data_IF_867911407365
#
_entry.id   IF_867911407365
#
_cell.length_a   1.000
_cell.length_b   1.000
_cell.length_c   1.000
_cell.angle_alpha   90.00
_cell.angle_beta   90.00
_cell.angle_gamma   90.00
#
_symmetry.space_group_name_H-M   'P 1'
#
loop_
_entity.id
_entity.type
_entity.pdbx_description
1 polymer ?
#
# COMPACT_ATOMS: atom_id res chain seq x y z
N UNK A 1 10.84 6.54 6.89
CA UNK A 1 10.16 5.54 6.50
C UNK A 1 9.19 6.48 5.39
N UNK A 2 9.14 7.60 5.53
CA UNK A 2 8.46 8.50 4.34
C UNK A 2 8.78 8.73 2.97
N UNK A 3 10.15 8.85 3.00
CA UNK A 3 11.44 8.69 2.04
C UNK A 3 11.04 7.16 1.33
N UNK A 4 10.51 6.13 1.66
CA UNK A 4 10.76 4.43 0.92
C UNK A 4 9.14 4.42 0.31
N UNK A 5 7.81 5.51 1.16
CA UNK A 5 6.91 5.43 0.26
C UNK A 5 6.89 6.72 -0.33
N UNK A 6 8.18 7.74 -0.98
CA UNK A 6 7.86 8.02 -2.13
C UNK A 6 8.26 7.31 -3.08
N UNK A 7 9.54 7.04 -2.92
CA UNK A 7 10.15 6.18 -3.82
C UNK A 7 9.27 4.53 -4.82
N UNK A 8 8.43 3.92 -3.34
CA UNK A 8 7.53 2.83 -4.06
C UNK A 8 6.65 3.69 -5.20
N UNK A 9 5.96 4.61 -4.27
CA UNK A 9 5.19 5.36 -5.01
C UNK A 9 5.79 5.42 -6.78
N UNK A 10 6.96 6.45 -7.01
CA UNK A 10 7.45 6.80 -7.94
C UNK A 10 7.58 5.83 -9.07
N UNK A 11 8.20 4.53 -8.32
CA UNK A 11 8.53 3.36 -9.15
C UNK A 11 7.28 2.67 -9.31
N UNK A 12 6.47 2.32 -8.86
CA UNK A 12 5.34 1.45 -9.10
C UNK A 12 3.76 2.14 -9.33
N UNK A 13 3.64 3.17 -9.01
CA UNK A 13 2.19 4.14 -9.69
C UNK A 13 2.91 4.62 -11.35
N UNK A 14 1.33 4.11 -11.79
CA UNK A 14 1.04 4.38 -13.43
C UNK A 14 -0.28 5.56 -13.76
N UNK A 15 -0.29 6.87 -13.42
CA UNK A 15 -1.17 7.46 -13.29
C UNK A 15 -1.04 8.56 -14.05
N UNK A 16 -0.12 8.30 -15.26
CA UNK A 16 -0.42 9.60 -16.28
C UNK A 16 -1.45 9.53 -17.18
N UNK A 17 -1.78 10.72 -17.72
CA UNK A 17 -2.71 10.45 -18.86
C UNK A 17 -3.16 9.62 -19.57
N UNK A 18 -2.15 9.34 -20.32
CA UNK A 18 -1.56 8.02 -21.07
C UNK A 18 -1.77 6.87 -20.84
N UNK A 19 -1.89 6.33 -19.29
CA UNK A 19 -2.01 5.21 -18.96
C UNK A 19 -3.27 4.49 -18.85
N UNK A 20 -4.12 3.60 -19.85
CA UNK A 20 -5.50 3.22 -20.11
C UNK A 20 -5.95 2.21 -18.77
N UNK A 21 -5.14 1.53 -18.04
CA UNK A 21 -5.27 1.63 -16.59
C UNK A 21 -4.30 1.79 -15.36
N UNK A 22 -4.79 3.26 -15.16
CA UNK A 22 -4.38 3.86 -13.88
C UNK A 22 -3.88 2.89 -12.56
N UNK A 23 -2.90 2.73 -12.04
CA UNK A 23 -2.45 2.32 -10.81
C UNK A 23 -1.60 2.73 -10.04
N UNK A 24 -1.54 2.71 -8.60
CA UNK A 24 -1.23 3.14 -7.73
C UNK A 24 -0.33 1.54 -6.73
N UNK A 25 0.19 1.69 -5.59
CA UNK A 25 0.54 0.42 -4.92
C UNK A 25 -0.40 0.68 -3.60
N UNK A 26 -0.33 -0.28 -3.09
CA UNK A 26 -1.26 -0.60 -1.57
C UNK A 26 0.46 -0.89 -0.74
N UNK A 27 0.00 -0.08 0.00
CA UNK A 27 1.25 -0.23 0.96
C UNK A 27 0.38 -0.62 2.40
N UNK A 28 1.07 -1.99 3.12
CA UNK A 28 0.57 -1.92 4.98
C UNK A 28 2.12 -2.11 5.74
N UNK A 29 2.32 -1.19 6.59
CA UNK A 29 3.53 -1.08 7.25
C UNK A 29 2.94 -1.78 8.74
N UNK A 30 3.98 -3.16 8.55
CA UNK A 30 3.36 -3.87 9.65
C UNK A 30 4.14 -3.56 11.26
N UNK A 31 3.51 -3.23 12.35
CA UNK A 31 4.34 -3.06 13.65
C UNK A 31 4.58 -1.60 13.59
N UNK A 32 3.44 -0.52 13.11
CA UNK A 32 3.63 0.97 13.51
C UNK A 32 2.13 0.59 14.80
N UNK A 33 2.10 1.65 15.63
CA UNK A 33 1.29 2.25 16.37
C UNK A 33 -0.11 2.94 15.65
N UNK A 34 -1.08 3.18 16.30
CA UNK A 34 -2.19 3.98 15.39
C UNK A 34 -1.64 5.65 15.60
N UNK A 35 -1.02 5.99 16.56
CA UNK A 35 -0.55 7.44 16.91
C UNK A 35 0.79 7.61 15.97
N UNK A 36 1.70 6.62 15.10
CA UNK A 36 2.81 6.71 14.56
C UNK A 36 2.64 6.78 13.42
N UNK A 37 1.17 5.81 12.47
CA UNK A 37 0.90 5.80 11.68
C UNK A 37 0.28 7.05 11.55
N UNK A 38 -1.02 7.48 12.11
CA UNK A 38 -1.57 9.04 12.42
C UNK A 38 -0.48 9.82 11.61
N UNK A 39 0.83 10.05 12.58
CA UNK A 39 2.07 10.88 12.40
C UNK A 39 3.14 10.86 11.27
N UNK A 40 2.85 9.51 10.73
CA UNK A 40 3.39 9.78 9.18
C UNK A 40 2.22 9.81 7.81
N UNK A 41 0.93 9.23 7.89
CA UNK A 41 -0.42 9.97 7.40
C UNK A 41 -0.58 11.82 7.30
N UNK A 42 -0.22 12.15 8.81
CA UNK A 42 -0.18 13.60 8.49
C UNK A 42 1.73 14.52 7.91
N UNK A 43 2.21 13.72 8.28
CA UNK A 43 3.46 14.41 7.39
C UNK A 43 3.32 13.92 5.72
N UNK A 44 2.98 13.31 5.03
CA UNK A 44 2.95 12.49 3.88
C UNK A 44 1.63 14.01 3.26
N UNK A 45 0.22 14.11 4.24
CA UNK A 45 -0.38 15.06 3.47
C UNK A 45 -0.41 16.68 3.43
N UNK A 46 0.84 17.19 4.87
CA UNK A 46 1.81 18.25 4.75
C UNK A 46 2.37 18.50 3.48
N UNK A 47 2.65 17.45 2.95
CA UNK A 47 3.86 17.42 1.94
C UNK A 47 3.13 17.97 0.36
N UNK A 48 1.55 17.08 0.38
CA UNK A 48 0.72 17.48 -0.81
C UNK A 48 0.96 15.87 -1.35
N UNK A 49 1.45 15.28 -0.64
CA UNK A 49 1.17 13.61 -1.05
C UNK A 49 -0.15 13.08 -1.42
N UNK A 50 -0.98 12.81 -2.04
CA UNK A 50 -1.87 12.24 -1.80
C UNK A 50 -2.03 10.56 -2.02
N UNK A 51 -2.72 10.28 -0.75
CA UNK A 51 -3.59 8.95 -0.54
C UNK A 51 -4.48 8.66 0.34
N UNK A 52 -5.02 7.47 0.16
CA UNK A 52 -6.10 7.31 0.52
C UNK A 52 -5.71 5.92 1.47
N UNK A 53 -6.82 5.76 2.26
CA UNK A 53 -6.89 4.46 3.37
C UNK A 53 -8.13 3.11 3.55
N UNK A 54 -9.07 3.57 2.71
CA UNK A 54 -10.21 2.56 3.09
C UNK A 54 -11.15 3.26 3.76
N UNK A 55 -11.12 4.32 4.51
CA UNK A 55 -11.83 4.88 5.75
C UNK A 55 -13.27 6.55 4.68
N UNK A 56 -14.48 5.93 4.20
CA UNK A 56 -14.96 6.93 3.05
C UNK A 56 -15.80 8.00 4.05
N UNK A 57 -15.65 8.35 5.09
CA UNK A 57 -16.26 9.35 5.86
C UNK A 57 -15.97 9.02 7.41
N UNK A 58 -15.69 10.66 8.08
CA UNK A 58 -15.08 10.64 9.82
C UNK A 58 -16.14 8.90 10.30
N UNK A 59 -15.57 8.65 11.06
CA UNK A 59 -16.02 7.53 11.57
C UNK A 59 -16.50 6.18 10.92
N UNK A 60 -16.48 5.92 9.57
CA UNK A 60 -16.50 4.89 8.60
C UNK A 60 -15.78 3.72 9.15
N UNK A 61 -16.53 2.65 8.93
CA UNK A 61 -15.79 1.19 8.52
C UNK A 61 -14.79 1.06 7.54
N UNK A 62 -13.63 0.13 7.98
CA UNK A 62 -13.12 -0.04 6.49
C UNK A 62 -13.50 -0.61 5.79
N UNK A 63 -13.47 -0.15 3.93
CA UNK A 63 -14.22 -0.48 3.07
C UNK A 63 -13.30 -0.83 2.30
N UNK A 64 -12.72 -2.37 1.82
CA UNK A 64 -11.84 -2.98 0.73
C UNK A 64 -12.39 -2.51 -0.40
N UNK A 65 -13.74 -2.67 -0.84
CA UNK A 65 -14.28 -2.34 -1.72
C UNK A 65 -14.11 -1.03 -2.52
N UNK A 66 -14.28 0.13 -1.62
CA UNK A 66 -13.68 1.68 -1.23
C UNK A 66 -12.64 1.89 -2.18
N UNK A 67 -11.51 1.10 -0.99
CA UNK A 67 -9.83 1.26 -1.07
C UNK A 67 -9.65 0.66 -2.89
N UNK A 68 -10.48 -0.40 -3.26
CA UNK A 68 -9.97 -1.32 -3.94
C UNK A 68 -10.77 -0.35 -5.60
N UNK A 69 -11.36 0.35 -5.25
CA UNK A 69 -12.17 1.49 -6.55
C UNK A 69 -10.78 1.77 -7.67
N UNK A 70 -11.13 1.28 -9.09
CA UNK A 70 -10.11 1.88 -9.84
C UNK A 70 -9.81 3.35 -10.07
N UNK A 71 -8.79 3.50 -9.77
CA UNK A 71 -8.25 4.78 -10.21
C UNK A 71 -8.66 5.78 -11.50
N UNK A 72 -8.33 7.03 -11.48
CA UNK A 72 -8.48 7.70 -12.81
C UNK A 72 -7.22 8.71 -12.75
N UNK A 73 -6.99 9.45 -13.34
CA UNK A 73 -5.92 9.96 -14.07
C UNK A 73 -5.61 11.58 -13.30
N UNK A 74 -7.17 12.12 -12.68
CA UNK A 74 -7.45 12.83 -12.29
C UNK A 74 -7.24 13.07 -10.72
N UNK A 75 -7.39 11.54 -10.16
CA UNK A 75 -7.73 11.61 -9.01
C UNK A 75 -5.95 12.05 -7.59
N UNK A 76 -5.19 11.97 -8.45
CA UNK A 76 -3.82 12.07 -8.31
C UNK A 76 -3.07 11.29 -7.02
N UNK A 77 -4.05 10.20 -6.94
CA UNK A 77 -3.40 9.53 -5.58
C UNK A 77 -2.46 8.09 -6.05
N UNK A 78 -1.14 8.60 -5.06
CA UNK A 78 -0.14 8.18 -5.29
C UNK A 78 0.31 6.69 -4.68
N UNK A 79 -0.80 6.56 -3.78
CA UNK A 79 -0.84 5.09 -2.76
C UNK A 79 -2.18 5.15 -1.95
N UNK A 80 -2.23 3.52 -1.54
CA UNK A 80 -3.45 2.85 -0.85
C UNK A 80 -2.72 2.54 0.54
N UNK A 81 -3.13 3.31 1.77
CA UNK A 81 -2.20 2.77 2.40
C UNK A 81 -3.76 2.14 3.58
N UNK A 82 -3.07 0.99 3.78
CA UNK A 82 -3.63 -0.02 4.89
C UNK A 82 -3.28 -0.17 5.80
N UNK A 83 -4.19 0.05 7.11
CA UNK A 83 -3.60 0.52 8.33
C UNK A 83 -3.22 -1.08 9.40
N UNK A 84 -4.05 -1.97 9.08
CA UNK A 84 -4.23 -3.24 9.48
C UNK A 84 -3.61 -4.08 8.80
N UNK A 85 -3.66 -5.34 9.47
CA UNK A 85 -3.56 -6.49 9.12
C UNK A 85 -5.15 -7.10 8.22
N UNK A 86 -5.64 -6.68 9.00
CA UNK A 86 -7.30 -7.24 8.80
C UNK A 86 -7.84 -6.68 7.32
N UNK A 87 -6.98 -5.20 7.13
CA UNK A 87 -7.67 -4.37 5.95
C UNK A 87 -6.75 -4.80 4.72
N UNK A 88 -5.42 -5.04 4.98
CA UNK A 88 -4.67 -5.97 4.24
C UNK A 88 -5.22 -7.04 3.57
N UNK A 89 -5.53 -8.14 4.37
CA UNK A 89 -6.35 -9.49 3.55
C UNK A 89 -7.92 -8.97 3.32
N UNK A 90 -8.72 -8.41 3.86
CA UNK A 90 -10.03 -7.92 2.97
C UNK A 90 -9.33 -7.44 1.44
N UNK A 91 -8.94 -6.60 1.53
CA UNK A 91 -8.42 -6.03 0.58
C UNK A 91 -7.88 -7.10 -0.59
N UNK A 92 -7.22 -7.99 -0.66
CA UNK A 92 -6.37 -8.94 -0.95
C UNK A 92 -7.93 -9.72 -1.91
N UNK A 93 -8.79 -9.88 -1.14
CA UNK A 93 -9.66 -10.78 -1.27
C UNK A 93 -10.62 -10.05 -2.25
N UNK A 94 -10.97 -8.86 -2.14
CA UNK A 94 -11.54 -8.40 -3.26
C UNK A 94 -10.83 -7.82 -4.64
N UNK A 95 -9.94 -7.88 -4.55
CA UNK A 95 -9.19 -7.46 -6.10
C UNK A 95 -8.98 -7.86 -7.27
N UNK A 96 -9.57 -9.42 -7.60
CA UNK A 96 -10.14 -10.29 -8.93
C UNK A 96 -8.73 -9.49 -9.82
N UNK A 97 -8.63 -8.64 -9.99
CA UNK A 97 -7.26 -8.81 -11.06
C UNK A 97 -5.80 -9.57 -10.69
N UNK A 98 -4.62 -9.81 -11.50
CA UNK A 98 -3.48 -10.55 -10.82
C UNK A 98 -2.88 -9.39 -10.10
N UNK A 99 -2.65 -9.78 -8.90
CA UNK A 99 -1.79 -9.57 -7.65
C UNK A 99 -0.79 -10.14 -7.30
N UNK A 100 0.30 -9.27 -6.92
CA UNK A 100 1.70 -9.68 -6.49
C UNK A 100 1.55 -9.29 -5.02
N UNK A 101 2.22 -9.41 -3.86
CA UNK A 101 2.56 -8.78 -2.68
C UNK A 101 4.03 -9.29 -2.55
N UNK A 102 4.55 -8.26 -2.29
CA UNK A 102 5.97 -8.02 -1.44
C UNK A 102 5.92 -7.76 -0.49
N UNK A 103 6.24 -8.71 0.27
CA UNK A 103 7.08 -8.85 1.85
C UNK A 103 8.48 -8.35 2.38
N UNK A 104 8.58 -7.55 2.38
CA UNK A 104 9.57 -7.34 3.14
C UNK A 104 9.94 -7.57 4.73
N UNK A 105 10.82 -8.45 5.59
CA UNK A 105 10.65 -8.38 6.71
C UNK A 105 12.37 -8.94 7.05
N UNK A 106 12.74 -8.16 8.56
CA UNK A 106 14.13 -8.20 9.24
C UNK A 106 14.25 -9.62 9.46
N UNK A 107 13.05 -10.39 9.37
CA UNK A 107 13.65 -11.99 10.20
C UNK A 107 12.63 -13.04 9.99
N UNK A 108 11.52 -13.59 10.71
CA UNK A 108 10.69 -14.36 10.39
C UNK A 108 9.53 -13.76 9.31
N UNK A 109 9.02 -14.18 8.79
CA UNK A 109 8.00 -13.80 8.15
C UNK A 109 6.76 -14.13 8.69
N UNK A 110 6.28 -12.43 9.03
CA UNK A 110 4.83 -12.29 10.00
C UNK A 110 3.85 -12.43 9.01
N UNK A 111 3.47 -12.83 7.62
CA UNK A 111 2.36 -13.16 7.22
C UNK A 111 3.09 -14.62 5.94
N UNK A 112 2.20 -15.41 6.56
CA UNK A 112 1.84 -16.17 5.48
C UNK A 112 0.58 -16.76 4.61
N UNK A 113 0.33 -16.04 3.32
CA UNK A 113 -1.08 -16.08 2.42
C UNK A 113 -1.17 -17.74 2.15
N UNK A 114 -2.22 -18.20 2.10
CA UNK A 114 -2.43 -19.84 1.82
C UNK A 114 -2.92 -19.37 0.11
N UNK A 115 -3.28 -18.47 -0.51
CA UNK A 115 -4.09 -18.33 -1.57
C UNK A 115 -2.96 -18.86 -2.73
N UNK A 116 -2.81 -19.79 -3.13
CA UNK A 116 -1.69 -20.16 -4.46
C UNK A 116 -2.38 -19.78 -5.51
N UNK A 117 -3.20 -18.83 -5.73
CA UNK A 117 -3.56 -18.00 -7.08
C UNK A 117 -2.45 -16.26 -6.86
N UNK A 118 -2.13 -15.96 -5.48
CA UNK A 118 -1.41 -14.58 -5.50
C UNK A 118 0.05 -14.88 -5.29
N UNK A 119 0.65 -14.51 -6.32
CA UNK A 119 1.95 -14.43 -6.14
C UNK A 119 2.15 -13.80 -4.91
N UNK A 120 3.16 -14.36 -4.33
CA UNK A 120 4.02 -13.42 -2.68
C UNK A 120 5.14 -13.49 -3.01
N UNK A 121 6.05 -12.80 -2.61
CA UNK A 121 7.37 -13.19 -2.32
C UNK A 121 7.84 -12.26 -0.98
N UNK A 122 8.23 -13.21 -0.57
CA UNK A 122 8.53 -12.63 0.97
C UNK A 122 10.17 -12.57 0.77
N UNK A 123 10.70 -11.39 1.22
CA UNK A 123 12.27 -11.36 1.07
C UNK A 123 12.91 -10.29 2.03
N UNK A 124 13.94 -11.11 2.88
CA UNK A 124 14.45 -10.71 3.92
C UNK A 124 15.30 -9.68 3.97
N UNK A 125 15.32 -8.78 4.62
CA UNK A 125 16.20 -7.71 4.01
C UNK A 125 17.24 -7.10 5.36
N UNK A 126 18.28 -6.82 5.38
CA UNK A 126 18.95 -6.29 6.85
C UNK A 126 18.58 -4.96 7.38
N UNK A 127 18.62 -3.93 6.44
CA UNK A 127 18.55 -2.54 6.23
C UNK A 127 16.98 -2.04 5.54
N UNK A 128 16.02 -1.22 5.80
CA UNK A 128 15.01 -0.86 5.30
C UNK A 128 15.56 -0.01 3.66
N UNK A 129 16.89 0.45 3.61
CA UNK A 129 17.89 0.89 2.06
C UNK A 129 17.66 -0.01 1.11
N UNK A 130 17.47 -1.59 1.76
CA UNK A 130 17.87 -2.83 0.75
C UNK A 130 16.57 -3.02 -0.12
N UNK A 131 14.95 -2.38 0.53
CA UNK A 131 14.11 -2.64 -0.56
C UNK A 131 14.33 -1.58 -1.79
N UNK A 132 15.03 -0.14 -1.67
CA UNK A 132 15.24 0.44 -2.95
C UNK A 132 16.17 -0.29 -3.86
N UNK A 133 16.61 -1.20 -3.76
CA UNK A 133 17.73 -1.81 -4.49
C UNK A 133 17.04 -3.21 -5.23
N UNK A 134 15.54 -3.39 -4.55
CA UNK A 134 15.16 -4.33 -5.03
C UNK A 134 13.37 -3.62 -6.03
N UNK A 135 12.94 -2.43 -5.31
CA UNK A 135 11.75 -2.13 -6.07
C UNK A 135 11.99 -1.32 -7.31
#
# INVERSE_FOLDING_TARGET
MKELIFIISKKWSKISKRETTPFCPYLYIHGLSPIELVALKKDLHQEGFKFVDGYDYLGAEFNASSIALQLTHSDGIKIKILDTLANLLATVNVITKTRKIYQFHFGKDYLTLTNSSLGHASIQINKLSDIKGII
#
